data_IF_234875720717
#
_entry.id   IF_234875720717
#
_cell.length_a   1.000
_cell.length_b   1.000
_cell.length_c   1.000
_cell.angle_alpha   90.00
_cell.angle_beta   90.00
_cell.angle_gamma   90.00
#
_symmetry.space_group_name_H-M   'P 1'
#
loop_
_entity.id
_entity.type
_entity.pdbx_description
1 polymer ?
#
# COMPACT_ATOMS: atom_id res chain seq x y z
N UNK A 1 3.00 -10.06 8.16
CA UNK A 1 2.30 -10.69 7.33
C UNK A 1 1.05 -10.02 6.42
N UNK A 2 0.51 -9.55 7.03
CA UNK A 2 -0.89 -8.64 6.74
C UNK A 2 -0.44 -8.14 5.37
N UNK A 3 0.41 -6.60 6.01
CA UNK A 3 0.55 -5.99 5.11
C UNK A 3 1.51 -6.09 4.02
N UNK A 4 2.39 -7.54 3.64
CA UNK A 4 2.75 -8.26 2.55
C UNK A 4 1.71 -8.46 1.58
N UNK A 5 0.96 -9.83 2.38
CA UNK A 5 -0.15 -9.82 1.57
C UNK A 5 -1.23 -8.77 0.89
N UNK A 6 -1.51 -7.64 1.44
CA UNK A 6 -2.58 -6.30 1.07
C UNK A 6 -1.67 -5.49 -0.25
N UNK A 7 0.02 -6.01 0.24
CA UNK A 7 0.82 -4.83 -1.17
C UNK A 7 0.54 -6.15 -2.04
N UNK A 8 0.36 -7.66 -1.99
CA UNK A 8 0.36 -8.86 -3.20
C UNK A 8 -0.79 -8.29 -4.04
N UNK A 9 -1.70 -8.26 -3.02
CA UNK A 9 -3.05 -7.92 -3.42
C UNK A 9 -3.72 -6.05 -4.18
N UNK A 10 -2.51 -5.69 -3.77
CA UNK A 10 -2.43 -4.21 -4.63
C UNK A 10 -1.88 -4.03 -5.77
N UNK A 11 -1.06 -4.75 -5.81
CA UNK A 11 -0.11 -4.69 -7.73
C UNK A 11 -1.09 -5.95 -8.57
N UNK A 12 -2.27 -6.66 -7.72
CA UNK A 12 -3.07 -7.36 -8.57
C UNK A 12 -4.15 -6.31 -9.04
N UNK A 13 -4.42 -5.86 -8.06
CA UNK A 13 -5.69 -4.65 -8.56
C UNK A 13 -4.82 -3.63 -9.65
N UNK A 14 -3.59 -3.43 -9.04
CA UNK A 14 -2.95 -2.24 -10.42
C UNK A 14 -2.23 -2.70 -11.05
N UNK A 15 -2.48 -3.89 -11.55
CA UNK A 15 -1.63 -4.61 -13.02
C UNK A 15 -3.67 -4.77 -13.50
N UNK A 16 -4.70 -5.34 -13.39
CA UNK A 16 -6.43 -5.03 -13.72
C UNK A 16 -6.21 -3.71 -14.33
N UNK A 17 -6.02 -2.93 -13.48
CA UNK A 17 -5.96 -1.89 -13.57
C UNK A 17 -5.59 -1.05 -15.17
N UNK A 18 -4.31 -1.47 -14.52
CA UNK A 18 -3.27 -1.15 -16.16
C UNK A 18 -4.10 -1.73 -17.44
N UNK A 19 -4.36 -2.49 -16.79
CA UNK A 19 -5.28 -3.09 -18.58
C UNK A 19 -6.64 -3.10 -18.63
N UNK A 20 -7.30 -2.35 -18.07
CA UNK A 20 -8.37 -1.76 -17.60
C UNK A 20 -8.49 -0.56 -18.47
N UNK A 21 -7.78 0.51 -18.15
CA UNK A 21 -7.32 1.79 -18.66
C UNK A 21 -6.21 1.68 -20.16
N UNK A 22 -5.41 0.45 -20.56
CA UNK A 22 -4.96 0.71 -21.60
C UNK A 22 -3.68 1.12 -21.54
N UNK A 23 -3.20 0.87 -20.00
CA UNK A 23 -1.97 2.02 -19.85
C UNK A 23 -0.64 1.44 -19.95
N UNK A 24 0.33 2.68 -20.80
CA UNK A 24 2.05 2.48 -20.70
C UNK A 24 2.80 2.03 -19.82
N UNK A 25 2.50 0.48 -20.43
CA UNK A 25 3.51 -0.46 -19.81
C UNK A 25 5.11 -0.35 -20.06
N UNK A 26 5.58 0.77 -20.52
CA UNK A 26 6.60 1.23 -20.66
C UNK A 26 7.28 1.79 -19.68
N UNK A 27 6.73 2.07 -18.36
CA UNK A 27 7.29 2.83 -17.43
C UNK A 27 7.73 1.51 -16.18
N UNK A 28 7.85 0.25 -16.84
CA UNK A 28 7.87 -1.26 -16.10
C UNK A 28 9.58 -1.39 -16.31
N UNK A 29 9.53 -1.17 -17.75
CA UNK A 29 11.43 -1.17 -18.36
C UNK A 29 11.97 -1.49 -17.44
N UNK A 30 12.84 -2.36 -17.11
CA UNK A 30 13.95 -2.44 -16.05
C UNK A 30 14.82 -1.78 -15.99
N UNK A 31 15.66 -1.45 -17.07
CA UNK A 31 16.33 0.14 -17.54
C UNK A 31 16.04 1.34 -16.57
N UNK A 32 14.72 1.74 -17.04
CA UNK A 32 14.27 3.23 -16.02
C UNK A 32 14.84 3.07 -14.41
N UNK A 33 13.91 1.45 -13.78
CA UNK A 33 14.46 1.58 -12.83
C UNK A 33 15.95 0.76 -12.29
N UNK A 34 16.61 0.42 -12.86
CA UNK A 34 18.01 0.45 -12.72
C UNK A 34 19.04 1.75 -13.14
N UNK A 35 18.16 2.77 -13.57
CA UNK A 35 18.84 4.67 -13.63
C UNK A 35 18.48 5.31 -12.83
N UNK A 36 17.53 4.91 -11.58
CA UNK A 36 17.24 5.66 -10.22
C UNK A 36 16.80 3.69 -9.21
N UNK A 37 18.08 3.53 -8.63
CA UNK A 37 17.98 1.97 -7.83
C UNK A 37 17.16 3.20 -6.27
N UNK A 38 15.81 3.17 -6.95
CA UNK A 38 15.28 4.01 -5.56
C UNK A 38 14.69 2.75 -4.45
N UNK A 39 14.66 2.52 -2.97
CA UNK A 39 14.49 1.43 -2.40
C UNK A 39 13.06 0.45 -2.55
N UNK A 40 13.36 -0.54 -3.17
CA UNK A 40 12.30 -1.80 -3.36
C UNK A 40 11.56 -1.37 -4.96
N UNK A 41 11.93 -0.24 -5.19
CA UNK A 41 11.01 0.18 -6.79
C UNK A 41 11.06 -0.52 -7.99
N UNK A 42 12.75 -1.66 -8.13
CA UNK A 42 12.73 -2.69 -8.91
C UNK A 42 11.95 -3.89 -8.56
N UNK A 43 12.14 -3.87 -7.42
CA UNK A 43 11.38 -5.21 -6.87
C UNK A 43 9.84 -5.26 -6.99
N UNK A 44 9.15 -4.06 -6.58
CA UNK A 44 7.94 -3.63 -7.13
C UNK A 44 7.48 -3.44 -8.78
N UNK A 45 8.25 -2.95 -9.67
CA UNK A 45 8.46 -2.64 -11.11
C UNK A 45 8.23 -3.99 -11.74
N UNK A 46 9.11 -5.38 -11.15
CA UNK A 46 9.52 -6.53 -11.81
C UNK A 46 7.86 -7.52 -11.32
N UNK A 47 7.66 -7.26 -10.16
CA UNK A 47 6.27 -8.12 -9.80
C UNK A 47 5.31 -7.16 -10.79
N UNK A 48 5.02 -6.19 -11.17
CA UNK A 48 4.18 -5.66 -11.97
C UNK A 48 3.93 -5.92 -13.75
N UNK A 49 5.51 -5.92 -13.92
CA UNK A 49 5.74 -6.54 -14.81
C UNK A 49 5.37 -7.77 -15.67
N UNK A 50 5.90 -8.99 -14.21
CA UNK A 50 5.31 -10.34 -14.30
C UNK A 50 4.10 -10.15 -14.92
N UNK A 51 3.28 -9.47 -13.73
CA UNK A 51 1.45 -9.81 -13.97
C UNK A 51 1.03 -9.45 -15.36
N UNK A 52 2.00 -8.89 -16.26
CA UNK A 52 1.44 -8.13 -16.93
C UNK A 52 1.84 -8.69 -18.37
N UNK A 53 3.03 -9.91 -17.88
CA UNK A 53 3.90 -10.43 -18.93
C UNK A 53 2.69 -10.91 -20.08
N UNK A 54 3.15 -11.19 -21.27
CA UNK A 54 2.26 -11.49 -22.64
C UNK A 54 3.45 -11.37 -23.92
N UNK A 55 3.15 -12.32 -24.89
CA UNK A 55 3.79 -12.21 -26.02
C UNK A 55 3.62 -11.24 -26.97
N UNK A 56 2.45 -10.46 -26.74
CA UNK A 56 2.20 -9.63 -27.69
C UNK A 56 1.63 -8.28 -27.04
N UNK A 57 1.75 -6.89 -26.36
CA UNK A 57 1.41 -5.89 -25.51
C UNK A 57 0.40 -5.22 -26.55
N UNK A 58 -0.49 -4.80 -25.85
CA UNK A 58 -1.46 -3.84 -27.36
C UNK A 58 -0.43 -2.19 -26.55
N UNK A 59 -0.54 -1.70 -27.83
CA UNK A 59 -0.29 -0.45 -27.64
C UNK A 59 -0.83 0.57 -26.66
N UNK A 60 -0.71 1.64 -25.91
CA UNK A 60 -1.54 2.08 -24.42
C UNK A 60 -2.20 3.03 -25.02
N UNK A 61 -3.15 3.31 -24.57
CA UNK A 61 -4.32 4.36 -25.02
C UNK A 61 -3.30 6.21 -24.91
N UNK A 62 -2.95 5.97 -24.32
CA UNK A 62 -2.11 7.51 -23.90
C UNK A 62 -0.31 7.68 -23.68
N UNK A 63 0.20 8.50 -23.97
CA UNK A 63 1.75 8.32 -24.07
C UNK A 63 1.58 8.52 -22.31
N UNK A 64 1.00 9.39 -21.51
CA UNK A 64 1.10 9.56 -20.07
C UNK A 64 0.07 9.22 -19.47
N UNK A 65 0.51 7.99 -18.42
CA UNK A 65 -0.81 7.77 -17.58
C UNK A 65 -0.71 8.54 -16.53
N UNK A 66 -1.95 8.78 -15.31
CA UNK A 66 -1.92 9.26 -14.45
C UNK A 66 -0.87 9.05 -13.38
N UNK A 67 -0.16 9.81 -12.29
CA UNK A 67 0.80 9.50 -11.41
C UNK A 67 0.57 8.12 -10.38
N UNK A 68 -0.95 8.12 -10.44
CA UNK A 68 -1.43 7.28 -9.23
C UNK A 68 -0.72 5.90 -10.45
N UNK A 69 -0.83 5.43 -11.74
CA UNK A 69 -0.06 4.56 -12.42
C UNK A 69 1.51 4.70 -12.70
N UNK A 70 1.88 5.61 -13.02
CA UNK A 70 3.24 5.88 -13.59
C UNK A 70 4.30 5.53 -12.06
N UNK A 71 3.68 6.15 -11.33
CA UNK A 71 4.56 6.08 -9.79
C UNK A 71 4.06 4.72 -8.75
N UNK A 72 3.74 3.89 -9.65
CA UNK A 72 3.11 2.51 -9.16
C UNK A 72 4.57 1.41 -8.35
N UNK A 73 5.43 1.77 -9.36
CA UNK A 73 6.71 1.11 -8.81
C UNK A 73 7.56 1.69 -7.34
N UNK A 74 7.28 2.84 -7.40
CA UNK A 74 7.75 3.67 -6.61
C UNK A 74 7.19 3.58 -5.16
N UNK A 75 5.81 3.98 -5.21
CA UNK A 75 4.84 3.53 -4.27
C UNK A 75 5.06 2.48 -3.45
N UNK A 76 4.55 1.90 -4.16
CA UNK A 76 5.05 0.43 -3.80
C UNK A 76 6.45 -0.14 -2.99
N UNK A 77 7.20 0.61 -3.79
CA UNK A 77 8.60 0.17 -3.37
C UNK A 77 8.90 0.60 -1.81
N UNK A 78 8.77 1.79 -1.85
CA UNK A 78 8.59 2.52 -0.72
C UNK A 78 8.22 1.86 0.72
N UNK A 79 6.99 1.28 0.24
CA UNK A 79 6.43 0.14 0.89
C UNK A 79 6.82 -1.05 1.46
N UNK A 80 7.66 -1.61 0.37
CA UNK A 80 8.63 -2.95 0.63
C UNK A 80 9.34 -2.65 2.02
N UNK A 81 10.24 -1.42 1.54
CA UNK A 81 11.00 -0.77 2.53
C UNK A 81 10.98 -0.70 3.83
N UNK A 82 9.63 -0.37 4.35
CA UNK A 82 8.79 0.22 5.30
C UNK A 82 8.10 -1.11 5.99
N UNK A 83 8.28 -1.99 5.07
CA UNK A 83 7.32 -3.79 5.82
C UNK A 83 8.84 -4.09 5.87
N UNK A 84 10.21 -4.08 5.66
CA UNK A 84 11.16 -4.51 5.84
C UNK A 84 11.60 -4.22 7.20
N UNK A 85 11.80 -2.78 7.35
CA UNK A 85 12.22 -1.94 8.58
C UNK A 85 11.24 -2.14 9.56
N UNK A 86 9.73 -2.23 9.55
CA UNK A 86 9.32 -2.65 10.66
C UNK A 86 9.29 -4.78 11.03
N UNK A 87 9.34 -5.32 9.93
CA UNK A 87 9.75 -6.73 10.44
C UNK A 87 11.54 -6.71 10.84
N UNK A 88 12.42 -6.02 10.45
CA UNK A 88 13.48 -6.33 11.54
C UNK A 88 14.00 -5.61 13.02
N UNK A 89 12.63 -4.38 13.40
CA UNK A 89 12.74 -4.01 14.48
C UNK A 89 11.61 -4.85 15.61
N UNK A 90 10.60 -5.71 14.83
CA UNK A 90 9.87 -7.00 15.70
C UNK A 90 11.20 -7.81 15.79
N UNK A 91 11.53 -8.28 15.04
CA UNK A 91 12.72 -9.20 14.98
C UNK A 91 13.23 -8.95 16.01
N UNK A 92 14.19 -8.07 16.58
CA UNK A 92 15.02 -7.62 17.53
C UNK A 92 14.18 -7.27 18.63
N UNK A 93 12.96 -6.96 19.09
CA UNK A 93 12.38 -6.63 20.13
C UNK A 93 11.72 -8.18 20.64
N UNK A 94 11.30 -9.41 19.66
CA UNK A 94 11.17 -10.22 19.64
C UNK A 94 12.09 -11.27 20.61
N UNK A 95 13.50 -11.19 20.18
CA UNK A 95 14.69 -11.90 20.74
C UNK A 95 15.46 -11.22 21.55
N UNK A 96 15.02 -9.72 21.87
CA UNK A 96 15.69 -9.08 23.23
C UNK A 96 15.54 -9.85 25.06
N UNK A 97 16.18 -9.16 25.45
CA UNK A 97 16.15 -9.27 26.85
C UNK A 97 16.01 -8.24 27.51
N UNK A 98 14.33 -7.41 27.37
CA UNK A 98 13.51 -6.18 27.51
C UNK A 98 13.49 -5.99 28.73
N UNK A 99 13.32 -6.86 29.84
CA UNK A 99 13.13 -6.43 31.00
C UNK A 99 14.14 -5.87 31.94
N UNK A 100 13.45 -5.54 33.34
CA UNK A 100 14.41 -4.50 34.15
C UNK A 100 14.11 -5.10 35.39
N UNK A 101 15.06 -5.50 36.21
CA UNK A 101 16.33 -5.71 36.36
C UNK A 101 16.87 -6.58 35.03
N UNK A 102 18.17 -6.57 34.28
CA UNK A 102 18.60 -7.58 33.96
C UNK A 102 19.92 -8.33 34.55
N UNK A 103 19.86 -9.50 34.76
CA UNK A 103 20.67 -10.52 35.41
C UNK A 103 21.75 -10.91 34.89
N UNK A 104 22.87 -10.48 34.63
CA UNK A 104 23.68 -10.78 33.90
C UNK A 104 24.29 -12.20 35.26
N UNK A 105 23.96 -13.12 34.58
CA UNK A 105 23.99 -14.24 35.26
C UNK A 105 25.91 -15.06 35.55
N UNK A 106 26.88 -14.75 34.15
CA UNK A 106 27.96 -14.92 34.56
C UNK A 106 29.08 -13.95 35.12
N UNK A 107 28.27 -13.25 35.25
CA UNK A 107 29.10 -11.64 36.21
C UNK A 107 28.44 -11.58 37.69
N UNK A 108 27.58 -12.59 37.74
CA UNK A 108 26.72 -12.71 39.18
C UNK A 108 26.47 -10.84 39.51
N UNK A 109 25.78 -10.36 38.48
CA UNK A 109 25.15 -9.00 38.52
C UNK A 109 23.64 -8.65 38.13
N UNK A 110 23.30 -7.52 38.63
CA UNK A 110 22.29 -7.31 38.85
C UNK A 110 22.17 -6.22 38.13
N UNK A 111 21.42 -5.53 37.35
CA UNK A 111 21.66 -4.08 36.43
C UNK A 111 20.21 -3.36 36.14
N UNK A 112 19.88 -2.12 36.56
CA UNK A 112 18.61 -1.86 36.32
C UNK A 112 18.82 -1.20 34.31
N UNK A 113 18.47 -1.07 33.67
CA UNK A 113 18.12 -1.02 32.13
C UNK A 113 17.08 -0.03 31.63
N UNK A 114 16.78 0.35 30.68
CA UNK A 114 16.01 0.76 29.85
C UNK A 114 15.37 -0.29 28.84
N UNK A 115 15.95 -1.46 28.59
CA UNK A 115 15.78 -1.89 27.00
C UNK A 115 13.99 -2.10 26.83
N UNK A 116 13.50 -1.86 28.05
CA UNK A 116 11.77 -2.08 27.77
C UNK A 116 11.21 -0.78 26.92
N UNK A 117 11.87 0.07 26.12
CA UNK A 117 11.45 1.27 25.59
C UNK A 117 11.89 1.09 24.35
N UNK A 118 10.86 0.72 23.07
CA UNK A 118 11.02 0.64 22.09
C UNK A 118 10.77 1.39 21.01
N UNK A 119 11.54 2.58 21.39
CA UNK A 119 11.59 3.82 20.30
C UNK A 119 12.09 3.10 18.82
N UNK A 120 12.68 2.74 18.57
CA UNK A 120 12.71 2.27 17.28
C UNK A 120 11.53 1.53 16.69
N UNK A 121 11.29 0.69 17.43
CA UNK A 121 9.86 -0.04 17.05
C UNK A 121 8.53 0.94 16.63
N UNK A 122 8.63 1.81 17.62
CA UNK A 122 7.31 2.50 17.11
C UNK A 122 7.60 3.33 15.69
N UNK A 123 8.96 3.77 15.91
CA UNK A 123 9.08 4.89 14.08
C UNK A 123 9.12 3.96 13.29
N UNK A 124 9.22 2.45 13.04
CA UNK A 124 9.60 1.71 12.48
C UNK A 124 7.63 2.09 11.64
N UNK A 125 6.75 1.62 12.81
CA UNK A 125 5.32 1.14 12.37
C UNK A 125 4.84 2.78 11.80
N UNK A 126 5.26 3.87 12.64
CA UNK A 126 4.83 5.17 11.85
C UNK A 126 5.02 5.30 10.72
N UNK A 127 6.27 4.73 10.06
CA UNK A 127 6.87 4.81 9.07
C UNK A 127 5.98 3.78 7.90
N UNK A 128 5.82 2.66 8.42
CA UNK A 128 4.85 1.92 7.60
C UNK A 128 3.39 2.29 7.16
N UNK A 129 2.88 2.97 8.82
CA UNK A 129 2.09 3.84 8.60
C UNK A 129 1.84 4.81 7.43
N UNK A 130 2.89 5.47 6.93
CA UNK A 130 2.59 6.40 6.30
C UNK A 130 2.86 6.12 5.21
N UNK A 131 3.49 4.74 4.68
CA UNK A 131 3.54 4.27 3.01
C UNK A 131 2.20 3.39 3.37
N UNK A 132 1.59 3.06 4.18
CA UNK A 132 0.53 2.12 3.77
C UNK A 132 -0.97 3.67 3.19
N UNK A 133 -0.56 4.86 3.68
CA UNK A 133 -1.76 5.59 3.71
C UNK A 133 -1.06 6.02 1.76
N UNK A 134 0.01 6.02 1.55
CA UNK A 134 0.85 6.52 0.34
C UNK A 134 -0.22 5.61 -0.71
N UNK A 135 0.11 4.57 -0.42
CA UNK A 135 -0.74 3.05 -1.05
C UNK A 135 -2.42 3.34 -1.63
N UNK A 136 -2.63 3.18 -0.03
CA UNK A 136 -4.14 3.66 -0.34
C UNK A 136 -4.75 5.25 -0.92
N UNK A 137 -3.92 6.20 -1.07
CA UNK A 137 -4.21 6.91 -1.49
C UNK A 137 -3.94 6.54 -3.04
N UNK A 138 -2.73 6.32 -3.72
CA UNK A 138 -2.78 5.78 -5.43
C UNK A 138 -3.86 4.67 -5.61
N UNK A 139 -4.29 4.10 -4.77
CA UNK A 139 -5.41 3.21 -5.18
C UNK A 139 -6.67 3.95 -5.23
N UNK A 140 -7.35 4.43 -3.95
CA UNK A 140 -8.30 5.22 -4.15
C UNK A 140 -8.39 6.64 -5.58
N UNK A 141 -6.99 7.08 -5.90
CA UNK A 141 -6.75 7.92 -7.15
C UNK A 141 -7.21 6.92 -8.78
N UNK A 142 -6.74 5.61 -8.77
CA UNK A 142 -7.07 4.34 -9.12
C UNK A 142 -8.42 4.36 -10.12
N UNK A 143 -9.16 4.48 -8.41
CA UNK A 143 -10.76 4.04 -8.70
C UNK A 143 -11.51 5.09 -9.24
N UNK A 144 -11.00 6.48 -8.67
CA UNK A 144 -11.53 7.55 -9.42
C UNK A 144 -11.45 7.87 -10.86
N UNK A 145 -9.76 7.47 -11.32
CA UNK A 145 -9.65 7.45 -12.36
C UNK A 145 -10.43 6.62 -13.51
N UNK A 146 -11.15 5.07 -13.18
CA UNK A 146 -11.80 4.13 -13.46
C UNK A 146 -13.23 5.03 -13.76
N UNK A 147 -13.30 5.37 -12.51
CA UNK A 147 -15.07 5.57 -12.80
C UNK A 147 -15.34 7.17 -13.22
N UNK A 148 -14.08 7.73 -13.76
CA UNK A 148 -14.75 9.36 -14.39
C UNK A 148 -15.11 9.25 -15.02
N UNK A 149 -15.91 10.32 -15.69
CA UNK A 149 -16.25 10.68 -16.73
C UNK A 149 -15.61 10.34 -18.80
N UNK A 150 -15.75 9.00 -19.16
CA UNK A 150 -15.71 8.58 -20.52
C UNK A 150 -14.11 8.73 -20.93
N UNK A 151 -13.10 8.24 -20.41
CA UNK A 151 -11.79 8.24 -20.29
C UNK A 151 -11.12 6.95 -21.74
N UNK A 152 -10.07 6.81 -21.83
CA UNK A 152 -9.45 5.70 -22.05
C UNK A 152 -10.56 4.60 -22.67
N UNK A 153 -11.25 4.86 -23.75
CA UNK A 153 -12.17 4.19 -24.38
C UNK A 153 -13.42 3.38 -23.54
N UNK A 154 -13.86 3.57 -22.01
CA UNK A 154 -14.52 3.33 -21.68
C UNK A 154 -15.76 3.94 -21.15
N UNK A 155 -16.61 3.67 -20.97
CA UNK A 155 -18.30 4.62 -21.09
C UNK A 155 -18.11 5.05 -19.16
N UNK A 156 -18.99 6.47 -19.63
CA UNK A 156 -19.12 6.76 -18.18
C UNK A 156 -19.33 6.44 -17.36
N UNK A 157 -18.62 6.48 -16.03
CA UNK A 157 -19.19 5.56 -15.03
C UNK A 157 -19.06 4.26 -14.64
N UNK A 158 -18.35 3.90 -15.74
CA UNK A 158 -18.52 2.36 -15.77
C UNK A 158 -19.66 1.45 -16.28
N UNK A 159 -20.53 2.30 -16.60
CA UNK A 159 -21.86 2.20 -16.93
C UNK A 159 -21.96 1.53 -18.50
N UNK A 160 -22.83 0.33 -18.36
CA UNK A 160 -23.29 -0.44 -19.37
C UNK A 160 -24.16 0.50 -20.37
N UNK A 161 -24.67 1.48 -19.82
CA UNK A 161 -25.71 2.32 -20.26
C UNK A 161 -25.11 3.36 -20.70
N UNK A 162 -23.76 3.72 -20.05
CA UNK A 162 -22.85 5.70 -20.11
C UNK A 162 -23.80 6.14 -19.17
N UNK A 163 -23.79 7.57 -19.33
CA UNK A 163 -24.40 8.74 -18.49
C UNK A 163 -26.14 8.44 -18.13
N UNK A 164 -26.66 7.83 -19.01
CA UNK A 164 -28.10 6.73 -18.16
C UNK A 164 -28.05 6.80 -17.04
N UNK A 165 -27.40 5.74 -16.23
CA UNK A 165 -26.57 5.59 -15.19
C UNK A 165 -25.88 6.21 -14.55
N UNK A 166 -25.78 6.63 -12.87
CA UNK A 166 -24.61 6.77 -12.15
C UNK A 166 -23.41 5.95 -12.22
N UNK A 167 -23.61 4.32 -12.58
CA UNK A 167 -22.61 3.81 -12.32
C UNK A 167 -22.11 3.26 -11.27
N UNK A 168 -20.61 3.47 -11.08
CA UNK A 168 -19.83 3.24 -9.76
C UNK A 168 -19.55 4.47 -9.51
N UNK A 169 -19.68 5.93 -10.00
CA UNK A 169 -19.49 6.95 -9.25
C UNK A 169 -19.91 7.13 -8.13
N UNK A 170 -21.03 6.75 -7.30
CA UNK A 170 -21.72 7.21 -6.03
C UNK A 170 -20.21 6.89 -4.99
N UNK A 171 -20.11 5.12 -5.33
CA UNK A 171 -19.53 4.57 -4.49
C UNK A 171 -17.82 5.26 -4.39
N UNK A 172 -17.44 6.58 -4.96
CA UNK A 172 -16.45 7.32 -5.11
C UNK A 172 -16.35 7.72 -3.57
N UNK A 173 -17.54 8.32 -3.25
CA UNK A 173 -17.92 9.17 -1.84
C UNK A 173 -17.14 7.76 -0.68
N UNK A 174 -17.53 6.86 -0.73
CA UNK A 174 -17.04 5.96 0.41
C UNK A 174 -15.53 5.31 0.21
N UNK A 175 -15.18 5.37 -1.08
CA UNK A 175 -13.38 5.15 -1.35
C UNK A 175 -13.18 6.83 -0.64
N UNK A 176 -13.46 7.39 -0.70
CA UNK A 176 -12.95 9.13 -0.42
C UNK A 176 -13.05 8.56 1.65
N UNK A 177 -13.96 8.25 2.02
CA UNK A 177 -14.61 8.23 3.33
C UNK A 177 -13.95 7.22 3.87
N UNK A 178 -13.02 6.22 3.32
CA UNK A 178 -11.61 4.92 3.85
C UNK A 178 -10.99 5.73 3.54
N UNK A 179 -10.58 6.37 2.67
CA UNK A 179 -9.23 7.14 2.61
C UNK A 179 -8.54 8.09 3.63
N UNK A 180 -10.05 8.58 3.86
CA UNK A 180 -9.93 9.96 5.01
C UNK A 180 -9.51 9.74 6.09
N UNK A 181 -10.26 8.11 6.81
CA UNK A 181 -10.03 7.35 8.02
C UNK A 181 -8.57 6.71 8.08
N UNK A 182 -7.90 6.46 6.60
CA UNK A 182 -7.13 6.11 6.75
C UNK A 182 -5.70 6.99 7.08
N UNK A 183 -6.08 8.04 6.20
CA UNK A 183 -5.13 9.21 6.22
C UNK A 183 -4.95 9.87 8.04
N UNK A 184 -6.25 10.14 8.66
CA UNK A 184 -6.51 10.58 9.93
C UNK A 184 -5.49 9.65 10.97
N UNK A 185 -5.98 7.73 10.37
CA UNK A 185 -4.77 6.89 11.36
C UNK A 185 -3.30 7.00 11.24
N UNK A 186 -2.99 7.94 10.05
CA UNK A 186 -1.32 7.80 9.85
C UNK A 186 -1.04 9.17 10.11
N UNK A 187 -1.59 9.92 11.19
CA UNK A 187 -1.12 10.93 12.11
C UNK A 187 -0.08 10.24 12.98
N UNK A 188 1.14 10.72 13.46
CA UNK A 188 2.46 10.04 14.54
C UNK A 188 1.30 10.14 15.20
N UNK A 189 1.23 9.12 16.85
CA UNK A 189 0.86 9.07 17.88
C UNK A 189 2.53 9.16 18.94
N UNK A 190 3.49 8.54 18.33
CA UNK A 190 4.85 8.32 19.70
C UNK A 190 4.70 9.46 19.97
N UNK A 191 4.52 10.95 19.87
CA UNK A 191 4.56 12.03 20.65
C UNK A 191 3.49 12.30 21.47
N UNK A 192 2.44 11.78 21.78
CA UNK A 192 1.35 11.55 22.57
C UNK A 192 1.66 10.98 24.10
N UNK A 193 2.37 11.45 24.89
CA UNK A 193 2.57 10.54 26.28
C UNK A 193 2.78 11.80 27.19
N UNK A 194 2.26 11.51 28.89
CA UNK A 194 2.82 12.34 30.06
C UNK A 194 3.51 11.77 30.96
N UNK A 195 4.35 13.04 31.38
CA UNK A 195 4.72 12.03 32.55
C UNK A 195 4.01 11.09 33.27
N UNK A 196 4.46 10.23 34.14
CA UNK A 196 3.38 9.37 35.19
C UNK A 196 4.68 8.96 36.34
N UNK A 197 4.36 8.32 37.67
CA UNK A 197 4.78 7.79 38.27
C UNK A 197 5.59 8.81 38.73
N UNK A 198 5.21 10.07 39.22
CA UNK A 198 5.85 11.28 40.15
C UNK A 198 6.58 12.05 39.19
N UNK A 199 6.70 12.16 37.79
CA UNK A 199 7.77 12.40 36.54
C UNK A 199 8.91 11.13 36.57
N UNK A 200 8.68 9.74 37.25
CA UNK A 200 10.09 8.91 37.03
C UNK A 200 9.66 8.38 35.70
N UNK A 201 8.51 8.14 34.94
CA UNK A 201 8.65 8.01 33.88
C UNK A 201 7.91 8.79 32.90
N UNK A 202 9.09 9.69 32.69
CA UNK A 202 9.08 11.20 31.83
C UNK A 202 8.91 10.89 30.54
N UNK A 203 9.40 9.64 29.66
CA UNK A 203 9.44 9.44 28.39
C UNK A 203 8.15 7.92 27.78
N UNK A 204 7.94 8.49 27.00
CA UNK A 204 6.82 6.97 26.68
C UNK A 204 7.23 7.15 24.38
N UNK A 205 7.03 6.01 24.10
CA UNK A 205 6.82 5.96 23.00
C UNK A 205 4.82 5.56 21.89
N UNK A 206 4.64 5.36 22.79
CA UNK A 206 2.71 4.88 22.21
C UNK A 206 2.85 4.12 21.18
N UNK A 207 3.98 2.81 21.02
CA UNK A 207 4.32 1.40 20.77
C UNK A 207 3.42 0.81 20.44
N UNK A 208 2.46 0.34 21.43
CA UNK A 208 1.35 -0.22 21.10
C UNK A 208 0.15 0.29 20.32
N UNK A 209 -0.10 1.50 20.44
CA UNK A 209 -0.80 2.33 19.53
C UNK A 209 -0.61 2.62 18.33
N UNK A 210 0.57 2.62 17.93
CA UNK A 210 1.26 2.92 16.42
C UNK A 210 1.50 1.64 15.84
N UNK A 211 1.29 0.65 16.46
CA UNK A 211 1.03 -1.02 16.02
C UNK A 211 -0.33 -1.20 15.54
N UNK A 212 -1.12 -0.72 16.86
CA UNK A 212 -2.65 -0.73 16.63
C UNK A 212 -3.32 -0.05 15.23
N UNK A 213 -3.22 1.05 15.11
CA UNK A 213 -3.35 1.56 14.09
C UNK A 213 -3.17 1.40 12.51
N UNK A 214 -1.99 0.81 12.85
CA UNK A 214 -1.43 -0.13 11.24
C UNK A 214 -2.05 -1.10 11.19
N UNK A 215 -2.56 -1.84 11.70
CA UNK A 215 -3.58 -2.87 12.02
C UNK A 215 -4.42 -2.67 11.18
N UNK A 216 -5.52 -1.86 11.60
CA UNK A 216 -6.49 -0.56 11.52
C UNK A 216 -6.72 0.09 10.09
N UNK A 217 -5.32 0.67 9.10
CA UNK A 217 -4.99 0.69 8.10
C UNK A 217 -5.12 -0.28 7.06
N UNK A 218 -4.22 -1.05 7.56
CA UNK A 218 -4.34 -2.60 6.57
C UNK A 218 -5.83 -2.84 6.03
N UNK A 219 -6.93 -3.38 7.26
CA UNK A 219 -8.18 -3.68 7.34
C UNK A 219 -8.80 -2.16 6.20
N UNK A 220 -8.94 -1.16 6.70
CA UNK A 220 -9.30 -0.56 5.74
C UNK A 220 -8.55 -0.01 4.34
N UNK A 221 -7.43 -0.27 4.08
CA UNK A 221 -7.01 -0.44 2.67
C UNK A 221 -7.39 -1.85 1.67
N UNK A 222 -7.43 -2.90 2.66
CA UNK A 222 -8.00 -3.81 1.92
C UNK A 222 -9.67 -3.86 1.25
N UNK A 223 -10.34 -3.04 1.83
CA UNK A 223 -11.35 -2.34 0.79
C UNK A 223 -11.17 -1.73 -0.09
N UNK A 224 -10.30 -0.97 0.12
CA UNK A 224 -9.85 -0.06 -1.40
C UNK A 224 -9.12 -0.82 -2.18
N UNK A 225 -8.74 -1.84 -2.21
CA UNK A 225 -7.89 -2.73 -3.06
C UNK A 225 -9.19 -3.28 -3.75
N UNK A 226 -10.09 -3.69 -2.75
CA UNK A 226 -11.30 -4.47 -3.17
C UNK A 226 -12.34 -3.28 -4.17
N UNK A 227 -12.46 -2.40 -3.76
CA UNK A 227 -12.92 -0.94 -5.21
C UNK A 227 -12.56 -1.08 -6.12
N UNK A 228 -10.90 -1.04 -6.34
CA UNK A 228 -9.96 -0.63 -7.65
C UNK A 228 -10.38 -2.54 -8.25
N UNK A 229 -10.07 -3.59 -7.71
CA UNK A 229 -10.62 -4.82 -8.60
C UNK A 229 -11.69 -4.56 -8.88
N UNK A 230 -12.89 -4.22 -7.93
CA UNK A 230 -14.25 -4.42 -9.17
C UNK A 230 -14.52 -3.26 -10.07
N UNK A 231 -13.65 -1.68 -9.90
CA UNK A 231 -13.88 -0.81 -11.12
C UNK A 231 -12.62 -1.29 -12.15
N UNK A 232 -11.67 -1.80 -12.12
CA UNK A 232 -11.18 -3.08 -12.86
C UNK A 232 -11.32 -3.87 -13.83
N UNK A 233 -12.41 -4.49 -12.99
CA UNK A 233 -12.86 -5.94 -13.66
C UNK A 233 -14.51 -5.25 -14.64
N UNK A 234 -14.81 -4.65 -14.11
CA UNK A 234 -16.08 -3.80 -14.62
C UNK A 234 -15.60 -3.11 -16.24
N UNK A 235 -14.11 -2.67 -16.14
CA UNK A 235 -13.83 -1.94 -16.94
C UNK A 235 -13.17 -2.51 -17.67
N UNK A 236 -12.83 -3.78 -17.54
CA UNK A 236 -12.73 -4.92 -18.84
C UNK A 236 -13.72 -5.23 -19.60
N UNK A 237 -14.68 -5.69 -18.71
CA UNK A 237 -16.05 -6.20 -19.32
C UNK A 237 -16.58 -5.70 -20.34
N UNK A 238 -16.30 -4.45 -19.95
CA UNK A 238 -16.84 -3.19 -21.04
C UNK A 238 -15.78 -2.98 -22.13
N UNK A 239 -14.72 -3.37 -22.17
CA UNK A 239 -14.09 -3.74 -23.61
C UNK A 239 -14.08 -4.54 -24.75
N UNK A 240 -15.37 -4.56 -25.45
CA UNK A 240 -15.03 -5.62 -26.37
C UNK A 240 -13.67 -6.12 -27.18
N UNK A 241 -13.49 -7.57 -27.08
CA UNK A 241 -13.05 -8.52 -27.65
C UNK A 241 -11.34 -8.36 -26.90
N UNK A 242 -11.07 -7.78 -26.07
CA UNK A 242 -9.96 -7.58 -25.04
C UNK A 242 -9.40 -8.76 -24.47
N UNK A 243 -8.43 -9.10 -25.07
CA UNK A 243 -7.79 -10.44 -24.12
C UNK A 243 -6.53 -9.84 -23.40
N UNK A 244 -6.93 -10.13 -21.70
CA UNK A 244 -6.01 -10.03 -20.20
C UNK A 244 -4.96 -10.93 -20.52
N UNK A 245 -3.88 -10.23 -19.87
CA UNK A 245 -2.70 -10.80 -19.36
C UNK A 245 -2.73 -12.49 -18.94
N UNK A 246 -1.94 -13.26 -18.90
CA UNK A 246 -2.83 -15.04 -18.42
C UNK A 246 -2.95 -14.84 -16.76
N UNK A 247 -1.99 -13.83 -16.21
CA UNK A 247 -2.23 -13.77 -15.02
C UNK A 247 -3.30 -13.16 -14.54
N UNK A 248 -3.36 -11.72 -15.38
CA UNK A 248 -4.60 -11.00 -14.65
C UNK A 248 -5.60 -11.22 -14.98
N UNK A 249 -5.90 -11.85 -16.09
CA UNK A 249 -7.40 -13.58 -16.41
C UNK A 249 -7.35 -13.79 -15.13
N UNK A 250 -6.30 -14.63 -14.65
CA UNK A 250 -7.05 -15.52 -13.29
C UNK A 250 -7.02 -14.61 -12.01
N UNK A 251 -6.78 -13.41 -11.92
CA UNK A 251 -7.47 -12.09 -11.03
C UNK A 251 -8.77 -11.57 -11.44
N UNK A 252 -9.13 -11.87 -12.46
CA UNK A 252 -10.60 -10.98 -13.28
C UNK A 252 -11.48 -12.28 -12.45
N UNK A 253 -11.21 -13.14 -12.80
CA UNK A 253 -12.39 -14.48 -12.61
C UNK A 253 -12.43 -15.02 -11.67
#
# INVERSE_FOLDING_TARGET
TDALRALAQQQQAGALTMEGIGANRTILDPRLHMARPAAGQQQAAKVLHDLLARDEAPAPTTLQDPLSIRCMPSIHGALIEAIGQARQAVEIELNAAADNPLVLGDDGLVLSTGNFHTASLALAFETLGLAIAQCAAASAARFIQLTGSGRNGLPKYLSPVGGASAGLVPLQKTVTSILAAIRHKANPVMLDFLAVSEGVEDHATQTPLAVAKCAGMIALWRRLIAFELMAAAQAIDLRDGFTLAPRTAAIHT
#
